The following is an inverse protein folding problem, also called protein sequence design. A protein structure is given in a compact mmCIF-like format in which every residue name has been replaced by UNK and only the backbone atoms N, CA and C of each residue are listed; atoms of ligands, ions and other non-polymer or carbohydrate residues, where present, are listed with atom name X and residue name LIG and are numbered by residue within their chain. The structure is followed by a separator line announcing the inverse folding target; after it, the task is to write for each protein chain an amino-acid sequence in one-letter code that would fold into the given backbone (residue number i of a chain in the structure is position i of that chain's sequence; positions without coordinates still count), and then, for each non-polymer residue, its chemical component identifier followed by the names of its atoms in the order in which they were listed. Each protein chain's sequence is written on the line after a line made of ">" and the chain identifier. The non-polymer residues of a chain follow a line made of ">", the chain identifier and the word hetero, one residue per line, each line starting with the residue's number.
data_IF_292667729378
#
_entry.id   IF_292667729378
#
_cell.length_a   1.000
_cell.length_b   1.000
_cell.length_c   1.000
_cell.angle_alpha   90.00
_cell.angle_beta   90.00
_cell.angle_gamma   90.00
#
_symmetry.space_group_name_H-M   'P 1'
#
loop_
_entity.id
_entity.type
_entity.pdbx_description
1 polymer ?
#
# COMPACT_ATOMS: atom_id res chain seq x y z
N UNK A 1 14.29 -3.82 -10.06
CA UNK A 1 12.59 -4.65 -9.67
C UNK A 1 12.05 -4.70 -8.48
N UNK A 2 10.89 -3.53 -8.82
CA UNK A 2 10.57 -2.63 -7.26
C UNK A 2 9.57 -3.08 -6.34
N UNK A 3 8.79 -4.01 -6.81
CA UNK A 3 7.54 -4.44 -6.68
C UNK A 3 7.67 -5.57 -5.53
N UNK A 4 8.54 -5.72 -4.52
CA UNK A 4 8.38 -6.50 -4.12
C UNK A 4 9.06 -5.52 -2.15
N UNK A 5 7.70 -5.49 -1.02
CA UNK A 5 7.82 -4.90 0.35
C UNK A 5 8.08 -6.56 1.34
N UNK A 6 8.71 -6.08 2.20
CA UNK A 6 9.02 -6.94 3.65
C UNK A 6 8.24 -5.96 4.83
N UNK A 7 7.74 -6.67 6.08
CA UNK A 7 7.66 -5.99 7.30
C UNK A 7 7.76 -7.10 8.05
N UNK A 8 7.95 -6.52 9.25
CA UNK A 8 7.95 -7.73 10.07
C UNK A 8 7.18 -7.34 11.71
N UNK A 9 6.24 -7.72 11.94
CA UNK A 9 5.18 -7.24 13.02
C UNK A 9 5.80 -8.12 14.25
N UNK A 10 6.66 -7.53 15.14
CA UNK A 10 7.38 -8.24 16.26
C UNK A 10 6.41 -9.03 17.51
N UNK A 11 5.38 -7.53 17.77
CA UNK A 11 4.48 -8.44 19.17
C UNK A 11 3.83 -9.41 18.51
N UNK A 12 2.95 -9.55 16.95
CA UNK A 12 3.23 -10.39 16.52
C UNK A 12 3.51 -11.45 16.05
N UNK A 13 4.34 -11.86 15.98
CA UNK A 13 5.48 -13.02 15.70
C UNK A 13 5.82 -13.20 13.78
N UNK A 14 4.95 -12.12 13.43
CA UNK A 14 4.52 -12.47 12.34
C UNK A 14 5.72 -11.94 10.93
N UNK A 15 6.11 -12.65 10.24
CA UNK A 15 7.17 -11.48 8.84
C UNK A 15 6.15 -11.63 7.64
N UNK A 16 5.76 -10.58 6.69
CA UNK A 16 5.37 -10.31 5.81
C UNK A 16 6.66 -10.09 4.53
N UNK A 17 5.88 -10.72 3.52
CA UNK A 17 6.14 -10.52 2.12
C UNK A 17 5.94 -10.03 1.21
N UNK A 18 5.43 -8.84 -0.15
CA UNK A 18 4.74 -9.02 -1.01
C UNK A 18 5.50 -9.36 -1.95
N UNK A 19 4.87 -9.46 -2.79
CA UNK A 19 5.36 -9.55 -4.38
C UNK A 19 4.64 -9.18 -5.62
N UNK A 20 4.40 -8.40 -6.17
CA UNK A 20 3.54 -7.80 -7.18
C UNK A 20 4.23 -8.75 -8.39
N UNK A 21 3.24 -9.37 -9.34
CA UNK A 21 3.90 -9.90 -10.29
C UNK A 21 4.68 -8.90 -11.48
N UNK A 22 3.81 -7.77 -11.81
CA UNK A 22 3.99 -6.47 -12.93
C UNK A 22 5.18 -5.91 -12.31
N UNK A 23 5.67 -6.69 -11.20
CA UNK A 23 7.26 -5.80 -10.46
C UNK A 23 6.48 -4.06 -10.49
N UNK A 24 5.53 -3.61 -10.21
CA UNK A 24 5.48 -2.27 -9.72
C UNK A 24 5.65 -2.48 -8.27
N UNK A 25 6.58 -1.30 -7.93
CA UNK A 25 6.90 -0.47 -6.63
C UNK A 25 6.00 -0.17 -6.09
N UNK A 26 4.82 0.92 -6.58
CA UNK A 26 3.83 1.90 -6.37
C UNK A 26 2.31 0.31 -6.04
N UNK A 27 2.39 -0.47 -6.46
CA UNK A 27 1.86 -1.52 -6.35
C UNK A 27 1.92 -2.34 -4.80
N UNK A 28 2.89 -2.72 -4.75
CA UNK A 28 3.35 -3.30 -3.56
C UNK A 28 3.31 -2.55 -2.26
N UNK A 29 3.88 -1.14 -2.26
CA UNK A 29 3.32 0.19 -1.22
C UNK A 29 1.91 0.19 -1.13
N UNK A 30 0.49 -0.23 -2.08
CA UNK A 30 -0.97 -0.32 -1.39
C UNK A 30 -0.82 -1.20 -1.19
N UNK A 31 -0.35 -2.36 -1.57
CA UNK A 31 -0.78 -3.73 -1.55
C UNK A 31 -0.05 -4.23 0.23
N UNK A 32 1.03 -3.41 0.79
CA UNK A 32 2.05 -3.69 2.23
C UNK A 32 0.84 -3.19 3.45
N UNK A 33 0.64 -1.65 2.70
CA UNK A 33 -0.34 -0.61 3.97
C UNK A 33 -2.14 -1.51 4.11
N UNK A 34 -2.47 -2.06 2.65
CA UNK A 34 -3.78 -3.16 2.96
C UNK A 34 -3.52 -4.27 3.91
N UNK A 35 -2.33 -4.93 3.81
CA UNK A 35 -1.80 -6.03 4.68
C UNK A 35 -1.78 -5.52 6.05
N UNK A 36 -1.40 -4.91 6.34
CA UNK A 36 -0.91 -4.11 7.67
C UNK A 36 -1.87 -3.22 8.26
N UNK A 37 -3.08 -3.16 7.45
CA UNK A 37 -4.26 -2.59 8.07
C UNK A 37 -5.41 -3.59 8.36
N UNK A 38 -5.51 -4.97 7.83
CA UNK A 38 -5.91 -5.98 7.83
C UNK A 38 -5.36 -6.77 8.66
N UNK A 39 -4.46 -6.88 9.24
CA UNK A 39 -3.65 -7.52 10.70
C UNK A 39 -3.65 -6.27 11.63
N UNK A 40 -4.45 -5.02 11.18
CA UNK A 40 -4.68 -4.46 12.95
C UNK A 40 -2.94 -3.70 13.36
N UNK A 41 -2.32 -3.46 12.57
CA UNK A 41 -0.79 -3.17 12.91
C UNK A 41 -0.40 -2.04 12.73
N UNK A 42 -1.74 -1.07 12.21
CA UNK A 42 -1.34 0.28 12.13
C UNK A 42 -2.28 0.91 13.32
N UNK A 43 -1.67 1.86 14.29
CA UNK A 43 -2.30 2.48 15.06
C UNK A 43 -2.95 3.89 14.86
N UNK A 44 -4.37 3.75 15.59
CA UNK A 44 -4.66 5.27 16.20
C UNK A 44 -4.64 6.09 14.46
N UNK A 45 -4.05 6.89 14.40
CA UNK A 45 -4.03 7.89 13.06
C UNK A 45 -2.96 8.05 12.22
N UNK A 46 -1.83 6.70 12.32
CA UNK A 46 -1.11 6.04 11.04
C UNK A 46 -1.71 6.02 9.92
N UNK A 47 -3.22 5.51 10.44
CA UNK A 47 -3.95 5.09 8.72
C UNK A 47 -4.56 6.34 8.01
N UNK A 48 -4.40 7.66 8.33
CA UNK A 48 -5.15 9.11 8.15
C UNK A 48 -3.65 9.46 7.53
N UNK A 49 -2.09 9.74 8.14
CA UNK A 49 -1.28 10.41 7.57
C UNK A 49 -0.86 9.01 6.52
N UNK A 50 -0.88 8.05 6.47
CA UNK A 50 -0.69 6.84 5.23
C UNK A 50 -2.12 6.92 4.09
N UNK A 51 -3.39 7.84 4.01
CA UNK A 51 -4.04 7.67 3.13
C UNK A 51 -3.63 8.53 1.84
N UNK A 52 -2.60 8.97 1.90
CA UNK A 52 -2.00 10.04 0.39
C UNK A 52 -1.38 8.69 -0.18
N UNK A 53 -0.66 7.56 0.54
CA UNK A 53 0.25 6.61 0.05
C UNK A 53 -1.15 5.21 -0.21
N UNK A 54 -2.06 5.35 0.30
CA UNK A 54 -3.25 4.09 0.53
C UNK A 54 -4.19 4.70 -1.16
N UNK A 55 -4.23 6.07 -1.41
CA UNK A 55 -5.01 6.37 -2.76
C UNK A 55 -4.11 7.36 -3.13
N UNK A 56 -3.26 7.00 -4.39
CA UNK A 56 -2.43 8.05 -5.30
C UNK A 56 -3.00 8.02 -6.33
N UNK A 57 -3.24 9.37 -7.16
CA UNK A 57 -3.83 9.77 -8.08
C UNK A 57 -3.04 9.86 -9.27
N UNK A 58 -4.12 9.06 -10.13
CA UNK A 58 -3.76 8.72 -11.52
C UNK A 58 -3.76 10.06 -12.59
N UNK A 59 -2.58 10.60 -12.97
CA UNK A 59 -2.74 11.72 -13.62
C UNK A 59 -2.07 11.53 -15.52
N UNK A 60 -3.03 11.85 -16.45
CA UNK A 60 -2.79 11.35 -17.61
C UNK A 60 -1.57 12.49 -18.45
N UNK A 61 -1.11 12.39 -19.23
CA UNK A 61 0.01 13.18 -19.65
C UNK A 61 -0.32 15.02 -20.25
N UNK A 62 -2.05 15.09 -19.61
CA UNK A 62 -2.01 16.64 -19.39
C UNK A 62 -2.07 16.85 -18.18
N UNK A 63 -1.62 16.22 -17.20
CA UNK A 63 -1.98 16.31 -15.55
C UNK A 63 -2.87 16.40 -15.16
N UNK A 64 -4.06 16.06 -15.74
CA UNK A 64 -6.06 15.99 -15.33
C UNK A 64 -5.72 14.84 -14.89
N UNK A 65 -6.90 14.35 -13.57
CA UNK A 65 -7.02 13.58 -12.96
C UNK A 65 -7.61 12.57 -13.88
N UNK A 66 -7.67 10.94 -13.98
CA UNK A 66 -8.41 10.50 -14.55
C UNK A 66 -8.42 9.08 -13.55
N UNK A 67 -8.50 8.88 -12.07
CA UNK A 67 -8.49 7.40 -11.44
C UNK A 67 -7.58 7.76 -10.58
N UNK A 68 -7.77 6.87 -9.10
CA UNK A 68 -6.89 6.58 -8.10
C UNK A 68 -6.43 4.95 -8.14
N UNK A 69 -4.88 5.04 -7.72
CA UNK A 69 -4.84 3.87 -7.46
C UNK A 69 -5.13 3.28 -5.59
N UNK A 70 -6.01 2.40 -5.36
CA UNK A 70 -5.86 2.15 -4.26
C UNK A 70 -6.57 0.71 -3.75
N UNK A 71 -6.82 -0.21 -3.23
CA UNK A 71 -6.54 -0.85 -3.11
C UNK A 71 -8.05 -1.26 -3.18
N UNK A 72 -8.64 -2.42 -3.71
CA UNK A 72 -9.96 -2.97 -4.11
C UNK A 72 -10.69 -3.52 -2.77
N UNK A 73 -12.26 -2.98 -2.53
CA UNK A 73 -12.73 -3.42 -1.93
C UNK A 73 -12.50 -3.58 0.24
N UNK A 74 -12.13 -2.47 0.34
CA UNK A 74 -12.42 -1.62 1.79
C UNK A 74 -13.19 -1.22 2.19
#
# INVERSE_FOLDING_TARGET
>A
ADGVYTAMLRDQGLGIAVKIDDGTGLAAEVAILAVLRHLQALRGDEMDQLAERCRVPILNTRGVLTGYREPAGL
#
